data_IF_818709207992
#
_entry.id   IF_818709207992
#
_cell.length_a   1.000
_cell.length_b   1.000
_cell.length_c   1.000
_cell.angle_alpha   90.00
_cell.angle_beta   90.00
_cell.angle_gamma   90.00
#
_symmetry.space_group_name_H-M   'P 1'
#
loop_
_entity.id
_entity.type
_entity.pdbx_description
1 polymer ?
#
# COMPACT_ATOMS: atom_id res chain seq x y z
N UNK A 1 40.03 -12.79 28.95
CA UNK A 1 38.29 -13.01 28.42
C UNK A 1 38.08 -11.32 28.20
N UNK A 2 37.48 -11.27 27.45
CA UNK A 2 37.20 -11.68 26.07
C UNK A 2 35.24 -10.83 26.49
N UNK A 3 34.96 -9.96 26.00
CA UNK A 3 33.09 -9.36 25.81
C UNK A 3 33.43 -8.65 24.68
N UNK A 4 32.66 -9.13 23.40
CA UNK A 4 32.43 -8.49 22.08
C UNK A 4 32.52 -7.38 21.88
N UNK A 5 32.62 -6.84 21.45
CA UNK A 5 32.41 -5.53 20.03
C UNK A 5 30.76 -5.88 19.44
N UNK A 6 29.97 -5.71 20.07
CA UNK A 6 28.66 -5.99 19.16
C UNK A 6 28.99 -4.80 17.91
N UNK A 7 29.21 -5.23 17.22
CA UNK A 7 29.32 -3.94 16.04
C UNK A 7 27.53 -3.80 15.73
N UNK A 8 26.97 -2.98 16.04
CA UNK A 8 25.99 -2.33 15.16
C UNK A 8 25.97 -3.07 13.77
N UNK A 9 25.59 -3.55 13.24
CA UNK A 9 25.00 -4.07 11.65
C UNK A 9 23.72 -3.02 11.81
N UNK A 10 24.22 -1.72 11.18
CA UNK A 10 23.29 -1.00 10.29
C UNK A 10 23.66 -2.08 8.89
N UNK A 11 22.94 -2.33 8.91
CA UNK A 11 22.71 -3.14 7.75
C UNK A 11 21.53 -1.76 6.68
N UNK A 12 22.67 -1.25 6.01
CA UNK A 12 22.50 -0.47 4.71
C UNK A 12 21.79 -1.35 3.68
N UNK A 13 20.94 -1.11 3.54
CA UNK A 13 20.46 -1.98 2.59
C UNK A 13 20.66 -1.65 1.44
N UNK A 14 22.23 -2.28 0.96
CA UNK A 14 22.86 -1.89 -0.09
C UNK A 14 22.20 -2.59 -1.48
N UNK A 15 22.21 -1.39 -2.63
CA UNK A 15 21.55 -1.29 -3.43
C UNK A 15 22.74 -2.99 -4.48
N UNK A 16 22.45 -4.29 -3.71
CA UNK A 16 23.39 -5.56 -4.69
C UNK A 16 22.73 -5.78 -5.55
N UNK A 17 23.16 -6.03 -6.61
CA UNK A 17 22.36 -6.44 -8.54
C UNK A 17 22.33 -8.07 -7.75
N UNK A 18 20.74 -8.49 -7.59
CA UNK A 18 20.90 -9.99 -7.74
C UNK A 18 21.73 -10.88 -8.36
N UNK A 19 22.82 -12.04 -7.96
CA UNK A 19 23.98 -12.62 -8.44
C UNK A 19 23.47 -13.56 -9.92
N UNK A 20 21.92 -13.69 -9.73
CA UNK A 20 21.31 -14.14 -11.17
C UNK A 20 21.38 -12.97 -12.12
N UNK A 21 21.69 -11.96 -12.00
CA UNK A 21 20.87 -10.81 -12.69
C UNK A 21 22.37 -9.70 -13.03
N UNK A 22 21.66 -8.96 -14.19
CA UNK A 22 22.77 -7.79 -14.48
C UNK A 22 22.50 -6.56 -14.89
N UNK A 23 23.13 -5.62 -13.75
CA UNK A 23 22.57 -4.61 -13.65
C UNK A 23 23.27 -3.42 -14.14
N UNK A 24 22.65 -2.14 -14.47
CA UNK A 24 23.23 -1.16 -15.34
C UNK A 24 22.47 -0.03 -14.77
N UNK A 25 23.63 1.26 -14.73
CA UNK A 25 23.38 2.71 -14.24
C UNK A 25 22.73 3.12 -14.70
N UNK A 26 21.46 4.12 -15.11
CA UNK A 26 20.92 4.61 -15.95
C UNK A 26 21.11 6.05 -16.24
N UNK A 27 22.25 6.20 -15.60
CA UNK A 27 23.01 7.63 -15.10
C UNK A 27 22.96 8.16 -14.17
N UNK A 28 23.41 9.00 -13.21
CA UNK A 28 23.44 9.81 -11.93
C UNK A 28 22.23 10.37 -12.08
N UNK A 29 21.82 10.09 -10.84
CA UNK A 29 20.31 10.04 -10.33
C UNK A 29 18.93 9.16 -11.14
N UNK A 30 19.23 8.47 -12.32
CA UNK A 30 18.16 8.33 -12.99
C UNK A 30 17.74 6.32 -12.31
N UNK A 31 18.60 6.29 -11.78
CA UNK A 31 18.17 4.59 -11.01
C UNK A 31 19.00 3.80 -12.04
N UNK A 32 18.52 2.09 -11.49
CA UNK A 32 19.18 1.18 -12.39
C UNK A 32 18.31 0.65 -13.04
N UNK A 33 18.99 -0.01 -14.42
CA UNK A 33 18.13 -1.39 -14.87
C UNK A 33 19.02 -2.19 -14.47
N UNK A 34 17.84 -3.31 -14.11
CA UNK A 34 17.81 -4.43 -13.55
C UNK A 34 17.74 -5.65 -14.65
N UNK A 35 18.16 -6.26 -15.29
CA UNK A 35 18.18 -7.41 -16.01
C UNK A 35 18.49 -8.79 -15.81
N UNK A 36 17.13 -9.11 -15.51
CA UNK A 36 17.19 -11.32 -15.03
C UNK A 36 16.64 -11.87 -16.20
N UNK A 37 16.53 -11.46 -17.37
CA UNK A 37 16.17 -11.95 -18.58
C UNK A 37 16.70 -13.11 -18.82
N UNK A 38 16.03 -14.69 -18.95
CA UNK A 38 16.47 -15.87 -19.79
C UNK A 38 17.56 -16.57 -19.08
N UNK A 39 17.61 -16.44 -17.56
CA UNK A 39 17.87 -16.76 -16.56
C UNK A 39 17.33 -18.08 -15.91
N UNK A 40 16.66 -18.83 -15.81
CA UNK A 40 15.85 -19.90 -15.93
C UNK A 40 15.24 -19.38 -14.07
N UNK A 41 14.98 -18.16 -13.84
CA UNK A 41 14.45 -17.81 -12.57
C UNK A 41 13.07 -18.87 -12.19
N UNK A 42 12.83 -19.22 -11.21
CA UNK A 42 11.81 -20.02 -10.56
C UNK A 42 10.84 -18.92 -9.44
N UNK A 43 11.57 -18.01 -8.90
CA UNK A 43 11.46 -17.24 -8.01
C UNK A 43 12.19 -15.55 -8.21
N UNK A 44 11.45 -14.90 -7.66
CA UNK A 44 11.68 -13.25 -8.37
C UNK A 44 13.19 -12.95 -7.26
N UNK A 45 13.98 -12.80 -7.74
CA UNK A 45 15.15 -12.07 -6.78
C UNK A 45 15.02 -11.01 -5.96
N UNK A 46 15.83 -10.52 -4.67
CA UNK A 46 15.55 -9.41 -4.24
C UNK A 46 16.13 -8.19 -4.69
N UNK A 47 15.27 -6.96 -5.19
CA UNK A 47 15.13 -6.50 -6.04
C UNK A 47 16.06 -4.63 -5.25
N UNK A 48 16.73 -4.28 -5.90
CA UNK A 48 17.23 -2.52 -5.18
C UNK A 48 16.31 -1.85 -5.26
N UNK A 49 16.37 -0.92 -4.19
CA UNK A 49 14.65 -0.27 -4.24
C UNK A 49 14.77 0.56 -5.28
N UNK A 50 16.42 1.46 -5.67
CA UNK A 50 16.09 2.33 -7.52
C UNK A 50 16.21 2.25 -8.60
N UNK A 51 15.63 0.81 -8.41
CA UNK A 51 15.25 0.21 -9.85
C UNK A 51 14.46 0.53 -10.72
N UNK A 52 14.54 1.51 -12.01
CA UNK A 52 14.00 2.12 -12.89
C UNK A 52 13.05 0.97 -14.11
N UNK A 53 14.05 0.20 -13.96
CA UNK A 53 13.68 -1.06 -15.21
C UNK A 53 14.26 -2.44 -15.42
N UNK A 54 13.41 -2.90 -15.16
CA UNK A 54 13.23 -4.71 -14.65
C UNK A 54 12.64 -5.90 -15.53
N UNK A 55 13.59 -6.10 -15.92
CA UNK A 55 13.04 -7.53 -17.28
C UNK A 55 13.37 -8.29 -16.38
N UNK A 56 12.22 -9.50 -16.36
CA UNK A 56 12.27 -10.81 -16.03
C UNK A 56 11.57 -11.50 -16.66
N UNK A 57 11.38 -11.33 -18.42
CA UNK A 57 10.99 -12.62 -19.35
C UNK A 57 12.07 -13.46 -19.13
N UNK A 58 11.53 -14.15 -20.37
CA UNK A 58 12.01 -15.81 -20.53
C UNK A 58 12.23 -16.49 -19.24
N UNK A 59 11.99 -16.89 -18.50
CA UNK A 59 12.11 -17.27 -17.12
C UNK A 59 11.16 -18.87 -17.19
N UNK A 60 11.46 -19.33 -15.69
CA UNK A 60 10.42 -20.36 -15.36
C UNK A 60 9.51 -19.97 -14.02
N UNK A 61 9.39 -18.55 -13.83
CA UNK A 61 8.00 -18.18 -13.01
C UNK A 61 6.78 -18.57 -13.18
N UNK A 62 6.50 -18.97 -11.99
CA UNK A 62 4.71 -19.49 -12.01
C UNK A 62 3.79 -18.56 -11.53
N UNK A 63 4.50 -17.81 -10.24
CA UNK A 63 3.59 -16.84 -9.61
C UNK A 63 4.44 -15.85 -8.88
N UNK A 64 3.86 -15.01 -8.29
CA UNK A 64 4.86 -13.84 -7.38
C UNK A 64 4.46 -13.69 -6.27
N UNK A 65 5.02 -14.40 -4.96
CA UNK A 65 4.48 -14.13 -4.14
C UNK A 65 4.17 -12.25 -3.72
N UNK A 66 3.06 -12.43 -2.89
CA UNK A 66 2.95 -11.20 -2.04
C UNK A 66 3.76 -10.00 -1.40
N UNK A 67 4.41 -8.88 -1.86
CA UNK A 67 5.22 -8.04 -1.23
C UNK A 67 6.59 -8.23 -1.72
N UNK A 68 6.90 -9.50 -2.49
CA UNK A 68 8.14 -9.78 -3.46
C UNK A 68 8.44 -8.05 -4.49
N UNK A 69 7.57 -7.38 -4.91
CA UNK A 69 7.62 -5.90 -5.83
C UNK A 69 7.34 -4.88 -4.58
N UNK A 70 7.10 -5.28 -3.71
CA UNK A 70 6.70 -4.07 -3.27
C UNK A 70 7.48 -2.66 -3.11
N UNK A 71 8.81 -2.99 -3.05
CA UNK A 71 10.07 -2.23 -2.75
C UNK A 71 10.15 -1.04 -4.15
N UNK A 72 9.90 -1.53 -5.33
CA UNK A 72 10.22 -1.39 -6.57
C UNK A 72 8.85 -1.30 -7.10
N UNK A 73 8.43 0.06 -6.41
CA UNK A 73 6.97 0.95 -7.55
C UNK A 73 7.17 1.90 -8.13
N UNK A 74 8.22 2.21 -8.07
CA UNK A 74 9.19 3.58 -8.93
C UNK A 74 9.45 3.02 -10.62
N UNK A 75 9.18 1.89 -11.20
CA UNK A 75 9.37 1.50 -12.40
C UNK A 75 8.94 2.41 -13.35
N UNK A 76 9.38 2.85 -14.47
CA UNK A 76 9.12 3.15 -15.64
C UNK A 76 8.85 2.24 -16.18
N UNK A 77 9.50 1.04 -16.76
CA UNK A 77 9.14 -0.27 -17.82
C UNK A 77 9.59 -1.62 -16.69
N UNK A 78 8.49 -2.81 -16.87
CA UNK A 78 8.85 -3.90 -16.56
C UNK A 78 8.34 -4.71 -17.52
N UNK A 79 9.19 -5.89 -17.75
CA UNK A 79 8.74 -6.75 -18.61
C UNK A 79 9.00 -8.39 -17.81
N UNK A 80 7.26 -8.75 -18.17
CA UNK A 80 7.17 -10.41 -17.58
C UNK A 80 6.78 -11.27 -18.00
N UNK A 81 6.72 -10.89 -20.01
CA UNK A 81 6.31 -12.29 -21.34
C UNK A 81 7.45 -13.45 -20.82
N UNK A 82 6.20 -14.69 -21.53
CA UNK A 82 7.38 -15.62 -22.04
C UNK A 82 7.84 -16.36 -20.41
N UNK A 83 6.91 -16.34 -19.52
CA UNK A 83 7.32 -17.08 -18.40
C UNK A 83 5.79 -18.04 -17.99
N UNK A 84 5.78 -18.94 -17.26
CA UNK A 84 4.93 -20.26 -17.31
C UNK A 84 4.08 -20.09 -16.07
N UNK A 85 3.35 -18.91 -16.03
CA UNK A 85 2.24 -17.92 -15.00
C UNK A 85 1.21 -19.24 -15.13
N UNK A 86 0.94 -19.64 -14.22
CA UNK A 86 -0.13 -20.20 -13.41
C UNK A 86 -1.04 -18.82 -12.71
N UNK A 87 -2.02 -19.26 -13.51
CA UNK A 87 -3.55 -18.16 -13.10
C UNK A 87 -4.11 -18.86 -12.11
N UNK A 88 -3.90 -19.20 -11.25
CA UNK A 88 -4.98 -19.50 -10.28
C UNK A 88 -5.30 -18.19 -9.54
N UNK A 89 -5.51 -18.63 -8.01
CA UNK A 89 -6.01 -17.40 -7.13
C UNK A 89 -4.49 -16.34 -6.63
N UNK A 90 -3.34 -17.14 -6.76
CA UNK A 90 -1.96 -16.62 -6.35
C UNK A 90 -1.51 -15.81 -7.70
N UNK A 91 -1.68 -15.74 -8.46
CA UNK A 91 -1.89 -14.82 -9.54
C UNK A 91 -2.25 -13.09 -9.25
N UNK A 92 -2.68 -13.11 -8.33
CA UNK A 92 -4.12 -11.67 -7.78
C UNK A 92 -3.25 -10.70 -7.98
N UNK A 93 -1.72 -11.48 -6.70
CA UNK A 93 -0.99 -10.37 -6.11
C UNK A 93 -0.12 -9.55 -7.58
N UNK A 94 0.27 -10.33 -8.75
CA UNK A 94 1.36 -10.06 -9.85
C UNK A 94 -0.07 -9.01 -10.74
N UNK A 95 -1.28 -9.54 -10.89
CA UNK A 95 -2.45 -8.80 -11.70
C UNK A 95 -2.61 -7.46 -11.37
N UNK A 96 -2.99 -7.24 -9.90
CA UNK A 96 -3.24 -6.31 -9.61
C UNK A 96 -1.72 -5.31 -9.44
N UNK A 97 -0.52 -5.50 -9.13
CA UNK A 97 0.73 -5.08 -9.22
C UNK A 97 1.21 -4.48 -10.53
N UNK A 98 0.88 -5.56 -11.59
CA UNK A 98 0.97 -4.86 -12.90
C UNK A 98 -0.12 -3.82 -13.48
N UNK A 99 -1.30 -4.04 -12.97
CA UNK A 99 -2.73 -2.64 -12.98
C UNK A 99 -1.91 -1.42 -12.93
N UNK A 100 -1.44 -1.82 -11.59
CA UNK A 100 -0.88 0.05 -10.95
C UNK A 100 0.54 0.27 -11.57
N UNK A 101 1.30 -0.24 -12.28
CA UNK A 101 2.90 -0.17 -12.77
C UNK A 101 2.63 -0.11 -14.46
N UNK A 102 2.14 -0.77 -14.80
CA UNK A 102 2.39 -0.95 -16.34
C UNK A 102 1.54 -1.78 -17.15
N UNK A 103 0.07 -1.15 -18.23
CA UNK A 103 -0.41 -1.35 -19.18
C UNK A 103 0.14 -2.30 -19.88
N UNK A 104 1.19 -2.22 -20.24
CA UNK A 104 1.75 -3.04 -21.39
C UNK A 104 2.37 -4.11 -21.28
N UNK A 105 2.94 -4.29 -19.70
CA UNK A 105 3.22 -5.48 -19.81
C UNK A 105 2.08 -6.42 -19.17
N UNK A 106 1.09 -5.26 -19.06
CA UNK A 106 -0.44 -6.40 -18.12
C UNK A 106 -1.03 -7.04 -19.58
N UNK A 107 -0.63 -6.56 -20.40
CA UNK A 107 -1.31 -6.99 -21.83
C UNK A 107 -0.58 -7.96 -22.63
N UNK A 108 0.57 -8.14 -22.56
CA UNK A 108 1.53 -9.22 -22.53
C UNK A 108 1.86 -9.97 -21.97
N UNK A 109 1.54 -9.92 -21.00
CA UNK A 109 1.48 -11.04 -20.05
C UNK A 109 0.28 -11.97 -20.07
N UNK A 110 0.65 -13.45 -20.14
CA UNK A 110 -0.04 -14.81 -20.86
C UNK A 110 -0.22 -15.24 -20.09
N UNK A 111 -1.37 -16.19 -19.68
CA UNK A 111 -1.61 -17.59 -18.77
C UNK A 111 -0.81 -18.68 -19.55
N UNK A 112 -0.30 -19.65 -18.65
CA UNK A 112 0.05 -21.07 -19.27
C UNK A 112 -0.16 -22.21 -18.46
N UNK A 113 -1.28 -21.69 -17.28
CA UNK A 113 -2.28 -23.08 -16.99
C UNK A 113 -3.28 -21.88 -15.52
N UNK A 114 -4.24 -22.44 -15.51
CA UNK A 114 -4.59 -23.71 -16.11
C UNK A 114 -5.20 -23.65 -16.89
N UNK A 115 -5.18 -24.99 -17.96
CA UNK A 115 -5.83 -25.01 -19.19
C UNK A 115 -6.95 -24.40 -19.71
N UNK A 116 -8.11 -23.84 -19.04
CA UNK A 116 -9.26 -23.26 -19.48
C UNK A 116 -8.61 -21.59 -20.27
N UNK A 117 -7.97 -21.35 -18.83
CA UNK A 117 -7.54 -19.78 -19.20
C UNK A 117 -5.82 -19.23 -19.95
N UNK A 118 -5.46 -20.82 -20.62
CA UNK A 118 -4.23 -20.91 -21.70
C UNK A 118 -4.39 -20.11 -22.34
N UNK A 119 -2.82 -19.10 -22.56
CA UNK A 119 -2.51 -18.38 -23.43
C UNK A 119 -3.37 -17.02 -23.54
N UNK A 120 -4.12 -16.60 -22.38
CA UNK A 120 -5.29 -15.67 -21.81
C UNK A 120 -4.34 -14.56 -21.18
N UNK A 121 -3.80 -13.15 -21.69
CA UNK A 121 -3.52 -12.35 -20.68
C UNK A 121 -4.19 -12.28 -19.67
N UNK A 122 -3.28 -11.54 -18.51
CA UNK A 122 -3.53 -11.42 -17.68
C UNK A 122 -4.95 -9.85 -17.38
N UNK A 123 -4.78 -8.94 -17.94
CA UNK A 123 -5.42 -7.72 -18.11
C UNK A 123 -6.74 -8.73 -18.43
N UNK A 124 -7.06 -9.66 -19.29
CA UNK A 124 -8.23 -10.26 -19.33
C UNK A 124 -9.06 -11.28 -18.77
N UNK A 125 -8.28 -11.42 -17.32
CA UNK A 125 -8.69 -12.60 -16.29
C UNK A 125 -9.73 -12.05 -15.58
N UNK A 126 -10.77 -12.67 -15.52
CA UNK A 126 -12.32 -12.13 -14.78
C UNK A 126 -12.34 -13.57 -13.50
N UNK A 127 -13.08 -12.87 -12.21
CA UNK A 127 -12.39 -12.93 -10.70
C UNK A 127 -13.00 -14.23 -10.93
N UNK A 128 -14.52 -14.88 -11.82
CA UNK A 128 -14.71 -16.15 -11.42
C UNK A 128 -13.51 -17.35 -11.96
N UNK A 129 -12.97 -16.69 -12.99
CA UNK A 129 -11.89 -17.83 -13.37
C UNK A 129 -10.15 -17.86 -12.89
N UNK A 130 -9.95 -17.09 -11.82
CA UNK A 130 -9.32 -16.98 -10.64
C UNK A 130 -9.18 -18.32 -9.54
N UNK A 131 -10.22 -19.21 -9.86
CA UNK A 131 -10.95 -19.83 -8.95
C UNK A 131 -11.30 -19.33 -7.11
N UNK A 132 -11.33 -19.85 -6.72
CA UNK A 132 -11.88 -19.49 -5.42
C UNK A 132 -10.32 -19.14 -4.45
N UNK A 133 -10.37 -17.61 -4.90
CA UNK A 133 -9.70 -16.68 -3.74
C UNK A 133 -10.44 -16.64 -2.02
N UNK A 134 -9.52 -17.56 -1.56
CA UNK A 134 -9.98 -16.58 -0.10
C UNK A 134 -9.30 -15.15 0.44
N UNK A 135 -9.97 -14.57 0.15
CA UNK A 135 -9.60 -12.87 -0.09
C UNK A 135 -8.82 -12.76 1.57
N UNK A 136 -7.33 -13.04 0.83
CA UNK A 136 -6.69 -12.23 1.82
C UNK A 136 -6.70 -10.78 0.92
N UNK A 137 -8.33 -10.40 1.33
CA UNK A 137 -8.18 -8.88 1.55
C UNK A 137 -7.31 -8.11 2.09
N UNK A 138 -6.55 -7.27 1.80
CA UNK A 138 -5.50 -6.74 2.68
C UNK A 138 -6.24 -6.22 3.83
N UNK A 139 -6.22 -7.23 4.97
CA UNK A 139 -6.28 -6.53 6.36
C UNK A 139 -5.71 -5.06 6.42
N UNK A 140 -4.73 -4.37 5.69
CA UNK A 140 -4.88 -2.78 5.73
C UNK A 140 -5.78 -2.02 4.85
N UNK A 141 -6.75 -2.64 4.38
CA UNK A 141 -8.08 -1.59 3.64
C UNK A 141 -8.94 -1.68 4.93
N UNK A 142 -9.36 -2.72 5.42
CA UNK A 142 -10.49 -2.89 6.82
C UNK A 142 -9.59 -1.60 7.88
N UNK A 143 -8.24 -2.17 8.09
CA UNK A 143 -7.47 -1.07 9.28
C UNK A 143 -7.58 0.17 8.71
N UNK A 144 -7.76 0.62 7.26
CA UNK A 144 -7.10 1.95 6.89
C UNK A 144 -8.81 2.29 7.49
N UNK A 145 -9.81 2.11 6.62
CA UNK A 145 -11.09 2.43 6.56
C UNK A 145 -11.91 2.92 8.33
N UNK A 146 -11.33 1.36 8.71
CA UNK A 146 -11.30 1.88 10.80
C UNK A 146 -10.84 3.00 11.42
N UNK A 147 -9.79 3.71 10.68
CA UNK A 147 -8.73 4.06 11.22
C UNK A 147 -9.62 5.92 10.94
N UNK A 148 -9.98 5.57 9.87
CA UNK A 148 -10.41 7.13 9.27
C UNK A 148 -11.73 7.30 9.96
N UNK A 149 -12.26 6.05 10.14
CA UNK A 149 -13.65 6.02 10.92
C UNK A 149 -13.54 6.52 11.99
N UNK A 150 -12.74 5.85 12.69
CA UNK A 150 -12.33 6.56 14.45
C UNK A 150 -11.82 7.94 14.62
N UNK A 151 -10.89 8.48 13.70
CA UNK A 151 -11.19 10.16 13.57
C UNK A 151 -12.23 10.71 13.06
N UNK A 152 -12.56 10.49 11.85
CA UNK A 152 -14.22 11.35 12.15
C UNK A 152 -15.17 11.06 13.45
N UNK A 153 -15.11 9.79 14.10
CA UNK A 153 -15.97 9.89 15.04
C UNK A 153 -15.62 11.41 16.06
N UNK A 154 -14.58 10.80 16.10
CA UNK A 154 -13.30 11.25 17.38
C UNK A 154 -13.86 13.05 17.02
N UNK A 155 -13.63 13.57 15.43
CA UNK A 155 -13.89 15.11 15.51
C UNK A 155 -15.62 15.49 15.52
N UNK A 156 -16.00 14.62 15.25
CA UNK A 156 -17.53 14.83 15.24
C UNK A 156 -18.12 15.21 17.05
N UNK A 157 -17.70 13.92 17.90
CA UNK A 157 -17.66 14.40 19.03
C UNK A 157 -17.18 15.57 19.69
N UNK A 158 -16.05 15.87 19.42
CA UNK A 158 -15.25 17.05 19.95
C UNK A 158 -16.13 18.39 19.73
N UNK A 159 -16.59 18.30 18.42
CA UNK A 159 -17.51 19.33 18.16
C UNK A 159 -18.90 19.44 18.81
N UNK A 160 -19.45 18.51 18.65
CA UNK A 160 -20.55 18.40 19.83
C UNK A 160 -20.25 18.68 21.25
N UNK A 161 -19.65 18.28 21.68
CA UNK A 161 -18.86 18.58 23.15
C UNK A 161 -18.74 20.31 23.24
N UNK A 162 -18.22 21.05 22.50
CA UNK A 162 -17.58 22.22 22.05
C UNK A 162 -19.17 23.29 22.18
N UNK A 163 -19.45 22.49 21.04
CA UNK A 163 -21.55 22.93 21.16
C UNK A 163 -22.23 23.06 22.04
N UNK A 164 -22.16 22.57 23.06
CA UNK A 164 -23.06 21.91 24.13
C UNK A 164 -22.25 22.82 25.54
N UNK A 165 -21.21 23.30 25.66
CA UNK A 165 -20.43 23.92 26.11
C UNK A 165 -20.67 25.63 25.89
N UNK A 166 -20.66 25.50 24.57
CA UNK A 166 -21.08 26.94 24.20
C UNK A 166 -22.52 27.50 24.78
N UNK A 167 -23.30 26.46 23.94
CA UNK A 167 -24.84 26.63 24.36
C UNK A 167 -24.81 26.86 26.17
N UNK A 168 -24.30 26.08 26.98
CA UNK A 168 -24.14 25.83 28.64
C UNK A 168 -23.29 27.01 28.88
N UNK A 169 -22.51 27.55 28.35
CA UNK A 169 -21.99 28.60 29.15
C UNK A 169 -22.79 30.41 28.37
N UNK A 170 -23.28 30.19 27.26
CA UNK A 170 -24.56 31.17 27.13
C UNK A 170 -25.71 31.09 28.07
N UNK A 171 -26.48 29.96 28.16
CA UNK A 171 -27.40 29.81 29.04
C UNK A 171 -27.09 29.97 30.73
N UNK A 172 -26.04 29.98 31.37
CA UNK A 172 -25.08 30.62 32.17
C UNK A 172 -25.15 31.89 32.37
N UNK A 173 -24.75 32.20 31.51
CA UNK A 173 -24.50 34.02 31.38
C UNK A 173 -25.85 34.61 31.45
N UNK A 174 -26.91 33.68 30.38
CA UNK A 174 -28.21 34.41 30.38
C UNK A 174 -29.00 34.37 31.82
N UNK A 175 -28.62 33.15 32.64
CA UNK A 175 -29.15 33.31 34.39
C UNK A 175 -28.81 34.43 35.08
N UNK A 176 -27.12 34.21 34.86
CA UNK A 176 -26.65 35.75 35.94
C UNK A 176 -27.21 36.73 35.39
N UNK A 177 -27.23 37.62 34.62
CA UNK A 177 -27.70 38.25 33.87
C UNK A 177 -29.27 38.84 34.31
N UNK A 178 -30.29 37.53 34.41
CA UNK A 178 -31.45 38.12 34.73
C UNK A 178 -31.32 37.71 36.57
N UNK A 179 -30.79 36.96 36.95
CA UNK A 179 -30.96 37.30 38.51
C UNK A 179 -29.85 38.40 39.08
N UNK A 180 -28.95 39.15 38.25
CA UNK A 180 -28.57 40.63 38.72
C UNK A 180 -29.73 41.33 38.66
N UNK A 181 -30.29 41.17 37.11
CA UNK A 181 -31.74 42.52 37.04
C UNK A 181 -32.74 42.19 38.40
N UNK A 182 -32.95 40.85 38.85
CA UNK A 182 -34.23 41.18 39.85
C UNK A 182 -33.56 41.08 40.72
N UNK A 183 -32.25 41.49 41.81
CA UNK A 183 -31.75 41.86 42.43
C UNK A 183 -31.50 43.28 42.71
N UNK A 184 -31.38 44.01 41.39
CA UNK A 184 -31.56 45.58 41.17
C UNK A 184 -32.76 45.94 41.57
N UNK A 185 -33.65 45.15 40.88
CA UNK A 185 -35.09 46.03 40.85
C UNK A 185 -35.74 45.65 42.37
N UNK A 186 -35.20 44.77 43.62
CA UNK A 186 -35.62 44.85 45.07
C UNK A 186 -35.17 46.04 45.12
N UNK A 187 -33.87 46.50 45.40
CA UNK A 187 -33.11 47.57 45.88
C UNK A 187 -33.99 48.71 45.42
N UNK A 188 -34.15 48.69 44.54
CA UNK A 188 -34.84 50.09 44.08
C UNK A 188 -35.85 50.55 44.53
N UNK A 189 -36.88 49.81 45.03
CA UNK A 189 -38.09 49.22 45.77
C UNK A 189 -38.24 49.98 47.49
N UNK A 190 -37.01 49.68 48.13
CA UNK A 190 -37.20 49.97 49.60
C UNK A 190 -36.30 51.78 49.73
N UNK A 191 -36.25 52.42 48.98
CA UNK A 191 -35.68 53.60 48.78
C UNK A 191 -37.36 54.90 48.72
#
# INVERSE_FOLDING_TARGET
>A
AGFALSVLFHVTRTEVCPASCNCKSLGEMKGLHVDCSSRKLTEVPALPVSTKRLYLHNNSLTSVPPGALDSVRSLEEVRMSDNPWNCDCHILYLKLWLEDISAASLESTRCASPAPVRMKPLRQLTGNELGVCNRLLPIKCLEFFWRDLILIAGTIITLILVAWALKFSKKLVCQIKLRGKLLGRHNSKNH
#
